data_IF_568495390679
#
_entry.id   IF_568495390679
#
_cell.length_a   1.000
_cell.length_b   1.000
_cell.length_c   1.000
_cell.angle_alpha   90.00
_cell.angle_beta   90.00
_cell.angle_gamma   90.00
#
_symmetry.space_group_name_H-M   'P 1'
#
loop_
_entity.id
_entity.type
_entity.pdbx_description
1 polymer ?
#
# COMPACT_ATOMS: atom_id res chain seq x y z
N UNK A 1 -4.41 -15.59 6.28
CA UNK A 1 -4.21 -15.20 5.08
C UNK A 1 -2.90 -15.36 4.13
N UNK A 2 -3.08 -15.45 3.05
CA UNK A 2 -1.13 -15.96 2.08
C UNK A 2 -0.90 -14.05 1.75
N UNK A 3 0.54 -14.07 1.16
CA UNK A 3 0.70 -13.09 0.45
C UNK A 3 -0.16 -12.51 -0.87
N UNK A 4 -0.56 -13.47 -1.25
CA UNK A 4 -1.59 -13.11 -2.15
C UNK A 4 -2.87 -12.63 -1.72
N UNK A 5 -3.59 -12.92 -0.72
CA UNK A 5 -5.00 -12.47 -0.48
C UNK A 5 -3.99 -11.22 0.48
N UNK A 6 -3.88 -11.17 0.85
CA UNK A 6 -3.04 -9.45 1.62
C UNK A 6 -3.02 -8.82 0.77
N UNK A 7 -1.91 -9.31 -0.63
CA UNK A 7 -2.17 -8.11 -1.35
C UNK A 7 -3.31 -7.70 -2.30
N UNK A 8 -3.96 -8.52 -2.67
CA UNK A 8 -5.20 -8.15 -3.27
C UNK A 8 -6.13 -7.40 -2.14
N UNK A 9 -6.25 -7.78 -0.81
CA UNK A 9 -7.10 -7.10 0.43
C UNK A 9 -6.53 -5.59 0.38
N UNK A 10 -5.05 -5.42 0.37
CA UNK A 10 -4.64 -3.95 0.05
C UNK A 10 -5.36 -4.01 -1.17
N UNK A 11 -5.24 -4.03 -1.90
CA UNK A 11 -5.44 -3.15 -3.69
C UNK A 11 -7.06 -2.89 -3.65
N UNK A 12 -8.02 -4.13 -2.38
CA UNK A 12 -9.49 -3.67 -2.53
C UNK A 12 -9.62 -1.88 -1.23
N UNK A 13 -8.64 -2.06 -0.47
CA UNK A 13 -8.93 -0.42 0.27
C UNK A 13 -8.13 0.27 -0.17
N UNK A 14 -7.23 0.08 -1.09
CA UNK A 14 -6.55 1.08 -2.22
C UNK A 14 -7.46 1.65 -3.06
N UNK A 15 -8.16 0.93 -3.57
CA UNK A 15 -9.40 1.18 -4.43
C UNK A 15 -10.42 2.07 -3.83
N UNK A 16 -10.74 1.93 -2.22
CA UNK A 16 -11.78 2.72 -1.41
C UNK A 16 -10.82 3.99 -0.90
N UNK A 17 -9.90 4.39 -1.47
CA UNK A 17 -9.18 5.67 -0.63
C UNK A 17 -8.56 5.35 0.84
N UNK A 18 -9.21 3.80 1.30
CA UNK A 18 -8.39 3.82 2.70
C UNK A 18 -6.84 3.38 2.03
N UNK A 19 -5.99 4.02 2.56
CA UNK A 19 -4.53 4.18 2.32
C UNK A 19 -3.99 3.43 3.20
N UNK A 20 -4.31 3.59 4.33
CA UNK A 20 -3.60 3.46 6.13
C UNK A 20 -3.76 1.98 5.69
N UNK A 21 -5.39 1.35 5.73
CA UNK A 21 -5.29 -0.03 5.67
C UNK A 21 -4.64 -0.80 4.15
N UNK A 22 -4.51 -0.12 3.39
CA UNK A 22 -3.94 -0.38 1.91
C UNK A 22 -2.44 -0.62 2.28
N UNK A 23 -1.93 0.07 2.80
CA UNK A 23 -0.20 -0.29 3.38
C UNK A 23 -0.07 -1.52 4.30
N UNK A 24 -1.14 -1.52 5.02
CA UNK A 24 -1.47 -2.36 6.12
C UNK A 24 -0.98 -4.25 5.69
N UNK A 25 -1.81 -3.92 4.75
CA UNK A 25 -2.28 -5.54 4.42
C UNK A 25 -1.04 -5.30 3.25
N UNK A 26 -0.26 -4.67 2.62
CA UNK A 26 0.82 -4.70 1.80
C UNK A 26 1.60 -5.10 2.41
N UNK A 27 2.20 -4.24 3.69
CA UNK A 27 3.76 -5.52 4.99
C UNK A 27 3.35 -6.09 5.15
N UNK A 28 1.61 -7.24 5.24
CA UNK A 28 1.25 -8.41 5.97
C UNK A 28 1.82 -9.13 4.35
N UNK A 29 1.86 -8.66 3.36
CA UNK A 29 1.97 -9.57 2.17
C UNK A 29 3.64 -9.53 2.26
N UNK A 30 4.13 -8.52 2.11
CA UNK A 30 5.82 -8.70 2.08
C UNK A 30 6.31 -9.27 3.37
N UNK A 31 5.96 -9.24 4.41
CA UNK A 31 6.32 -10.31 5.53
C UNK A 31 6.10 -11.61 4.91
N UNK A 32 5.45 -11.82 4.57
CA UNK A 32 4.93 -13.19 3.85
C UNK A 32 5.83 -13.73 2.77
N UNK A 33 5.75 -13.08 1.94
CA UNK A 33 7.04 -13.14 0.90
C UNK A 33 7.08 -11.98 0.04
N UNK A 34 8.67 -12.06 0.42
CA UNK A 34 9.47 -10.45 0.46
C UNK A 34 9.60 -10.32 -1.51
N UNK A 35 8.85 -11.03 -2.05
CA UNK A 35 9.08 -10.89 -3.55
C UNK A 35 8.02 -10.94 -4.21
N UNK A 36 6.57 -10.99 -2.90
CA UNK A 36 5.11 -10.49 -3.57
C UNK A 36 5.06 -9.07 -4.73
N UNK A 37 4.32 -8.76 -4.99
CA UNK A 37 3.86 -7.59 -5.70
C UNK A 37 3.28 -6.46 -4.78
N UNK A 38 3.07 -6.69 -3.35
CA UNK A 38 2.76 -6.08 -2.74
C UNK A 38 3.91 -5.01 -2.71
N UNK A 39 5.30 -5.11 -2.68
CA UNK A 39 6.50 -4.24 -2.57
C UNK A 39 6.34 -3.26 -3.32
N UNK A 40 5.85 -3.27 -4.73
CA UNK A 40 5.82 -2.51 -5.53
C UNK A 40 4.87 -1.03 -5.25
N UNK A 41 3.30 -2.22 -4.97
CA UNK A 41 2.24 -1.82 -4.49
C UNK A 41 2.21 -0.70 -3.56
N UNK A 42 3.39 -0.76 -2.46
CA UNK A 42 3.31 -0.29 -1.14
C UNK A 42 4.06 0.87 -1.40
N UNK A 43 5.01 0.39 -2.67
CA UNK A 43 5.92 1.63 -2.68
C UNK A 43 5.17 2.64 -3.59
N UNK A 44 4.44 2.54 -4.53
CA UNK A 44 3.50 3.42 -5.54
C UNK A 44 2.62 3.95 -4.40
N UNK A 45 2.18 3.65 -3.49
CA UNK A 45 1.26 4.08 -2.38
C UNK A 45 1.59 5.07 -1.45
N UNK A 46 3.17 4.85 -0.97
CA UNK A 46 4.27 5.77 -0.56
C UNK A 46 4.58 6.94 -1.08
N UNK A 47 4.43 6.99 -2.44
CA UNK A 47 4.90 7.94 -3.69
C UNK A 47 3.97 8.81 -3.72
N UNK A 48 2.84 8.13 -3.81
CA UNK A 48 1.07 9.04 -4.28
C UNK A 48 1.25 9.86 -2.97
N UNK A 49 1.49 9.71 -1.70
CA UNK A 49 1.46 9.72 -0.18
C UNK A 49 1.91 11.20 -0.51
N UNK A 50 3.00 10.64 -0.29
CA UNK A 50 4.29 11.61 -0.16
C UNK A 50 4.15 12.78 -0.83
N UNK A 51 3.39 12.69 -2.55
CA UNK A 51 2.93 13.88 -3.29
C UNK A 51 1.75 14.81 -2.71
N UNK A 52 0.78 14.09 -2.59
CA UNK A 52 -0.29 14.69 -1.05
C UNK A 52 0.31 15.89 -0.43
N UNK A 53 1.10 14.92 0.42
CA UNK A 53 2.18 15.70 2.00
C UNK A 53 2.30 16.82 1.67
N UNK A 54 3.55 16.77 0.24
CA UNK A 54 4.36 17.63 -0.02
C UNK A 54 3.42 18.86 -0.33
N UNK A 55 2.31 18.87 -1.31
CA UNK A 55 1.20 19.76 -2.01
C UNK A 55 0.71 20.47 -0.54
N UNK A 56 0.31 19.58 0.45
CA UNK A 56 -0.31 20.01 1.81
C UNK A 56 0.46 20.88 2.41
N UNK A 57 1.83 21.22 2.14
CA UNK A 57 2.48 22.07 2.65
C UNK A 57 3.61 22.90 2.01
N UNK A 58 3.03 23.31 1.13
CA UNK A 58 3.00 24.31 -0.06
C UNK A 58 2.19 25.28 -0.28
N UNK A 59 1.97 26.47 0.96
CA UNK A 59 1.34 27.93 0.93
C UNK A 59 1.49 28.93 -0.50
#
# INVERSE_FOLDING_TARGET
MNAEEYYQLGNEYRKKGDWQHALNNYMEAISLDPQSPAVEAKEMLEEILNFYDKDAYNP
#
